data_IF_329953956817
#
_entry.id   IF_329953956817
#
_cell.length_a   1.000
_cell.length_b   1.000
_cell.length_c   1.000
_cell.angle_alpha   90.00
_cell.angle_beta   90.00
_cell.angle_gamma   90.00
#
_symmetry.space_group_name_H-M   'P 1'
#
loop_
_entity.id
_entity.type
_entity.pdbx_description
1 polymer ?
#
# COMPACT_ATOMS: atom_id res chain seq x y z
N UNK A 1 -18.12 -30.03 10.43
CA UNK A 1 -18.33 -28.29 10.91
C UNK A 1 -17.35 -27.43 10.72
N UNK A 2 -17.69 -26.22 10.05
CA UNK A 2 -16.56 -25.28 9.71
C UNK A 2 -16.71 -25.00 10.83
N UNK A 3 -15.27 -24.77 11.33
CA UNK A 3 -15.01 -23.94 12.54
C UNK A 3 -15.65 -22.08 12.38
N UNK A 4 -16.39 -21.50 12.66
CA UNK A 4 -16.99 -20.13 13.14
C UNK A 4 -16.18 -19.19 13.22
N UNK A 5 -14.78 -18.73 12.39
CA UNK A 5 -14.06 -17.78 12.26
C UNK A 5 -14.76 -16.53 12.88
N UNK A 6 -14.48 -16.54 14.55
CA UNK A 6 -14.69 -15.36 15.07
C UNK A 6 -14.03 -13.70 14.41
N UNK A 7 -14.37 -13.36 13.24
CA UNK A 7 -13.70 -12.31 12.74
C UNK A 7 -14.17 -11.07 12.96
N UNK A 8 -13.34 -9.52 13.47
CA UNK A 8 -13.92 -8.59 13.99
C UNK A 8 -13.88 -7.88 13.16
N UNK A 9 -14.88 -8.21 11.94
CA UNK A 9 -14.86 -7.04 11.35
C UNK A 9 -15.28 -5.60 11.25
N UNK A 10 -15.28 -5.18 12.30
CA UNK A 10 -15.29 -3.57 12.44
C UNK A 10 -13.52 -3.21 12.86
N UNK A 11 -12.74 -4.21 13.22
CA UNK A 11 -11.31 -4.43 13.44
C UNK A 11 -10.61 -4.58 11.93
N UNK A 12 -11.72 -5.36 11.42
CA UNK A 12 -10.90 -5.37 9.33
C UNK A 12 -11.11 -4.16 9.05
N UNK A 13 -12.04 -3.29 9.22
CA UNK A 13 -12.10 -2.00 8.47
C UNK A 13 -11.66 -1.13 9.06
N UNK A 14 -11.03 -0.93 10.29
CA UNK A 14 -10.04 -0.36 10.97
C UNK A 14 -8.51 -0.27 10.12
N UNK A 15 -8.17 -1.69 10.07
CA UNK A 15 -6.91 -2.06 9.60
C UNK A 15 -7.08 -1.92 8.18
N UNK A 16 -8.08 -1.77 7.58
CA UNK A 16 -7.76 -1.60 6.33
C UNK A 16 -7.72 -0.35 5.90
N UNK A 17 -8.17 0.80 6.56
CA UNK A 17 -8.28 2.08 6.40
C UNK A 17 -6.82 2.11 6.91
N UNK A 18 -6.49 1.81 7.77
CA UNK A 18 -5.02 2.09 7.89
C UNK A 18 -3.72 1.96 7.50
N UNK A 19 -3.97 0.50 6.73
CA UNK A 19 -3.35 0.28 5.66
C UNK A 19 -3.19 0.78 4.06
N UNK A 20 -4.00 1.71 4.69
CA UNK A 20 -4.83 2.46 2.88
C UNK A 20 -4.22 4.04 3.25
N UNK A 21 -3.94 4.21 4.65
CA UNK A 21 -3.43 5.77 5.23
C UNK A 21 -1.88 5.35 5.20
N UNK A 22 -1.13 4.39 5.29
CA UNK A 22 0.24 4.18 5.31
C UNK A 22 0.96 4.21 4.14
N UNK A 23 -0.05 3.20 3.19
CA UNK A 23 0.32 3.21 1.41
C UNK A 23 0.12 4.78 1.10
N UNK A 24 -0.76 5.48 1.11
CA UNK A 24 -1.01 6.71 0.56
C UNK A 24 0.32 7.77 1.00
N UNK A 25 0.40 7.63 2.25
CA UNK A 25 1.67 8.45 2.95
C UNK A 25 3.12 8.02 2.91
N UNK A 26 3.21 6.49 2.38
CA UNK A 26 4.46 5.94 1.88
C UNK A 26 4.91 6.54 0.04
N UNK A 27 3.72 6.47 -0.50
CA UNK A 27 4.02 7.19 -1.67
C UNK A 27 4.01 8.77 -2.31
N UNK A 28 3.57 8.90 -0.83
CA UNK A 28 3.76 10.76 -0.71
C UNK A 28 5.12 10.97 -0.15
N UNK A 29 5.91 10.05 0.23
CA UNK A 29 6.69 10.51 0.96
C UNK A 29 8.12 9.70 -0.11
N UNK A 30 7.73 8.28 -0.91
CA UNK A 30 8.96 8.41 -1.78
C UNK A 30 8.99 9.29 -3.06
N UNK A 31 7.62 9.81 -3.49
CA UNK A 31 7.67 11.34 -4.45
C UNK A 31 8.69 12.52 -4.01
N UNK A 32 8.36 12.81 -2.73
CA UNK A 32 9.20 13.75 -2.10
C UNK A 32 10.56 13.78 -1.82
N UNK A 33 11.07 12.00 -1.56
CA UNK A 33 12.58 11.80 -1.81
C UNK A 33 12.94 11.96 -3.23
N UNK A 34 12.20 11.62 -4.34
CA UNK A 34 12.51 11.73 -5.64
C UNK A 34 13.00 12.67 -6.29
N UNK A 35 11.88 13.82 -5.51
CA UNK A 35 12.16 14.96 -5.88
C UNK A 35 13.40 15.57 -5.28
N UNK A 36 13.36 15.45 -4.20
CA UNK A 36 14.48 16.14 -3.25
C UNK A 36 15.52 15.89 -4.08
N UNK A 37 15.88 14.19 -4.39
CA UNK A 37 17.10 13.92 -4.96
C UNK A 37 17.29 14.41 -6.55
N UNK A 38 16.29 14.98 -7.37
CA UNK A 38 16.63 15.21 -8.39
C UNK A 38 16.85 16.90 -8.31
N UNK A 39 16.64 17.30 -7.25
CA UNK A 39 17.09 18.91 -6.85
C UNK A 39 18.73 19.25 -6.96
N UNK A 40 19.02 18.25 -6.40
CA UNK A 40 20.51 18.02 -5.64
C UNK A 40 21.52 18.46 -7.13
N UNK A 41 21.07 17.70 -8.89
CA UNK A 41 22.01 18.60 -9.67
C UNK A 41 22.53 17.23 -10.03
N UNK A 42 23.76 17.06 -10.30
CA UNK A 42 25.31 16.58 -10.76
C UNK A 42 26.31 17.61 -10.22
N UNK A 43 26.31 17.36 -8.74
CA UNK A 43 27.07 18.07 -7.69
C UNK A 43 28.43 18.03 -8.06
N UNK A 44 29.05 16.60 -8.68
CA UNK A 44 30.21 16.20 -8.71
C UNK A 44 31.28 17.02 -10.12
N UNK A 45 30.70 17.90 -10.90
CA UNK A 45 30.87 18.18 -12.42
C UNK A 45 31.32 17.18 -13.07
N UNK A 46 30.97 17.72 -14.53
CA UNK A 46 30.59 16.82 -15.84
C UNK A 46 32.09 16.56 -16.29
N UNK A 47 33.16 17.35 -16.10
CA UNK A 47 34.49 17.58 -16.44
C UNK A 47 35.89 16.61 -15.72
N UNK A 48 35.39 15.86 -15.09
CA UNK A 48 36.54 15.21 -14.53
C UNK A 48 36.37 13.96 -14.31
N UNK A 49 37.23 12.68 -14.67
CA UNK A 49 36.83 11.50 -14.40
C UNK A 49 36.18 11.01 -12.81
N UNK A 50 36.63 11.45 -11.71
CA UNK A 50 36.15 11.28 -10.70
C UNK A 50 34.65 11.60 -10.60
N UNK A 51 34.29 12.57 -11.17
CA UNK A 51 32.77 13.08 -10.63
C UNK A 51 32.02 12.45 -11.63
N UNK A 52 32.53 12.02 -12.67
CA UNK A 52 31.75 10.95 -13.92
C UNK A 52 31.88 9.71 -12.64
N UNK A 53 32.65 9.24 -12.40
CA UNK A 53 32.87 8.20 -11.44
C UNK A 53 31.49 7.73 -10.40
N UNK A 54 31.64 9.30 -9.61
CA UNK A 54 30.61 9.40 -8.63
C UNK A 54 28.93 9.40 -9.21
N UNK A 55 29.19 10.24 -9.95
CA UNK A 55 28.03 10.59 -10.73
C UNK A 55 27.33 8.93 -11.10
N UNK A 56 27.84 8.21 -11.56
CA UNK A 56 27.49 6.74 -12.04
C UNK A 56 27.30 5.45 -10.99
N UNK A 57 27.98 5.44 -9.58
CA UNK A 57 27.77 5.03 -8.60
C UNK A 57 26.33 5.89 -8.31
N UNK A 58 26.34 7.12 -8.08
CA UNK A 58 24.90 7.70 -7.10
C UNK A 58 23.49 7.05 -8.26
N UNK A 59 23.83 7.13 -9.56
CA UNK A 59 22.81 7.06 -10.39
C UNK A 59 22.51 5.34 -9.99
N UNK A 60 23.44 4.61 -10.07
CA UNK A 60 22.92 2.91 -9.91
C UNK A 60 22.71 2.76 -8.71
N UNK A 61 22.98 3.46 -7.78
CA UNK A 61 22.26 3.47 -5.63
C UNK A 61 20.67 4.13 -6.15
N UNK A 62 20.53 5.22 -6.74
CA UNK A 62 19.19 5.84 -6.80
C UNK A 62 18.48 5.10 -7.68
N UNK A 63 18.70 3.84 -8.82
CA UNK A 63 17.80 3.29 -9.31
C UNK A 63 17.38 2.51 -9.07
N UNK A 64 18.36 1.62 -8.50
CA UNK A 64 17.82 0.54 -7.44
C UNK A 64 16.83 0.72 -6.09
N UNK A 65 17.17 1.93 -5.41
CA UNK A 65 16.26 2.74 -4.35
C UNK A 65 14.86 2.59 -4.94
N UNK A 66 14.83 3.23 -6.01
CA UNK A 66 13.57 4.20 -6.91
C UNK A 66 12.82 2.66 -6.74
N UNK A 67 13.55 1.89 -7.59
CA UNK A 67 13.00 0.79 -8.07
C UNK A 67 12.20 -0.49 -7.02
N UNK A 68 12.91 -0.58 -6.06
CA UNK A 68 12.83 -0.93 -4.49
C UNK A 68 11.76 -0.63 -4.01
N UNK A 69 11.18 1.17 -3.98
CA UNK A 69 10.73 1.78 -3.42
C UNK A 69 9.01 1.27 -3.87
N UNK A 70 9.36 1.49 -5.49
CA UNK A 70 7.91 1.01 -6.31
C UNK A 70 7.71 0.01 -6.24
N UNK A 71 8.38 -1.59 -6.49
CA UNK A 71 7.75 -2.88 -6.15
C UNK A 71 6.88 -2.75 -4.76
N UNK A 72 7.98 -2.22 -3.50
CA UNK A 72 6.89 -2.61 -2.25
C UNK A 72 5.53 -2.06 -2.59
N UNK A 73 5.78 -0.49 -3.00
CA UNK A 73 4.76 0.26 -2.89
C UNK A 73 3.61 -0.21 -3.82
N UNK A 74 3.96 -0.99 -5.01
CA UNK A 74 2.73 -2.08 -6.16
C UNK A 74 2.31 -3.03 -5.10
N UNK A 75 3.14 -3.92 -4.37
CA UNK A 75 2.83 -4.60 -4.22
C UNK A 75 1.72 -4.33 -2.61
N UNK A 76 1.82 -3.54 -2.12
CA UNK A 76 0.86 -2.96 -0.80
C UNK A 76 0.03 -2.18 -1.46
N UNK A 77 -0.27 -2.07 -3.33
CA UNK A 77 -1.88 -1.60 -3.17
C UNK A 77 -2.72 -2.10 -3.45
N UNK A 78 -2.35 -3.61 -3.62
CA UNK A 78 -3.53 -4.62 -3.77
C UNK A 78 -4.53 -4.68 -2.44
N UNK A 79 -3.56 -4.84 -1.07
CA UNK A 79 -4.32 -5.43 0.19
C UNK A 79 -5.36 -4.71 0.62
N UNK A 80 -5.33 -3.15 0.56
CA UNK A 80 -6.37 -2.55 0.87
C UNK A 80 -8.03 -2.79 0.33
N UNK A 81 -7.68 -2.44 -1.11
CA UNK A 81 -9.11 -3.03 -1.96
C UNK A 81 -9.31 -4.56 -1.59
N UNK A 82 -8.39 -5.54 -1.65
CA UNK A 82 -8.98 -6.66 -1.06
C UNK A 82 -9.10 -7.15 0.23
N UNK A 83 -8.70 -6.59 1.30
CA UNK A 83 -9.06 -6.31 2.57
C UNK A 83 -10.82 -5.54 2.68
N UNK A 84 -11.17 -4.25 1.74
CA UNK A 84 -12.41 -3.98 1.38
C UNK A 84 -13.37 -4.80 1.02
N UNK A 85 -13.23 -5.17 0.15
CA UNK A 85 -13.78 -6.37 -0.89
C UNK A 85 -14.42 -7.29 0.43
N UNK A 86 -13.51 -7.41 0.68
CA UNK A 86 -13.69 -8.80 1.95
C UNK A 86 -14.99 -8.51 3.01
N UNK A 87 -14.33 -7.49 3.79
CA UNK A 87 -15.27 -6.72 4.56
C UNK A 87 -16.43 -6.36 4.07
N UNK A 88 -16.69 -5.88 2.63
CA UNK A 88 -17.97 -5.87 2.14
C UNK A 88 -19.04 -7.07 1.81
N UNK A 89 -18.11 -7.56 1.45
CA UNK A 89 -18.94 -8.94 0.94
C UNK A 89 -19.42 -9.82 2.24
N UNK A 90 -18.96 -9.89 3.11
CA UNK A 90 -19.39 -10.34 4.42
C UNK A 90 -20.19 -9.51 5.02
N UNK A 91 -20.15 -8.59 5.09
CA UNK A 91 -21.46 -7.29 5.54
C UNK A 91 -22.64 -7.90 4.91
N UNK A 92 -22.88 -7.79 3.62
CA UNK A 92 -23.38 -7.90 2.53
C UNK A 92 -24.61 -9.93 3.26
N UNK A 93 -23.04 -11.08 3.53
CA UNK A 93 -23.79 -11.96 3.68
C UNK A 93 -24.19 -11.85 5.45
N UNK A 94 -23.86 -11.00 6.51
CA UNK A 94 -24.70 -10.90 7.50
C UNK A 94 -26.17 -10.40 7.67
N UNK A 95 -26.01 -9.09 6.22
CA UNK A 95 -27.37 -8.61 6.30
C UNK A 95 -28.19 -9.49 5.95
N UNK A 96 -27.88 -10.66 4.53
CA UNK A 96 -28.47 -11.59 4.10
C UNK A 96 -29.34 -12.85 5.42
N UNK A 97 -28.35 -12.68 6.04
CA UNK A 97 -28.49 -14.24 6.92
C UNK A 97 -29.64 -13.76 8.05
N UNK A 98 -29.41 -12.50 8.44
CA UNK A 98 -30.58 -11.60 9.01
C UNK A 98 -31.80 -11.33 9.00
N UNK A 99 -31.92 -10.53 7.54
CA UNK A 99 -32.91 -10.90 7.09
C UNK A 99 -33.67 -12.16 7.17
N UNK A 100 -33.11 -13.34 6.73
CA UNK A 100 -33.87 -14.32 6.47
C UNK A 100 -34.21 -15.13 7.90
N UNK A 101 -33.14 -14.92 8.89
CA UNK A 101 -33.92 -14.84 10.13
C UNK A 101 -34.72 -14.27 10.75
N UNK A 102 -35.28 -13.12 10.58
CA UNK A 102 -36.20 -12.21 10.40
C UNK A 102 -37.33 -12.74 9.93
N UNK A 103 -37.85 -13.07 8.97
CA UNK A 103 -38.85 -13.72 7.94
C UNK A 103 -38.89 -15.13 8.53
N UNK A 104 -38.21 -15.70 8.91
CA UNK A 104 -38.18 -17.02 9.65
C UNK A 104 -39.12 -17.17 10.80
N UNK A 105 -38.44 -16.12 11.37
CA UNK A 105 -39.27 -15.75 12.96
C UNK A 105 -40.79 -14.67 13.17
N UNK A 106 -40.75 -14.01 12.31
CA UNK A 106 -41.60 -12.86 12.61
C UNK A 106 -42.99 -13.35 11.19
N UNK A 107 -42.79 -14.51 9.85
CA UNK A 107 -43.67 -15.01 9.20
C UNK A 107 -44.76 -16.29 9.45
#
# INVERSE_FOLDING_TARGET
MAAELDIDFPLLARYTDGVGDVHGHSQEAARAYLAEMASYGRPWGSNNEVGQAIDMCFGAVHEAYTQCQQDNLEDYASYPDALRRMADVYRSAQDASTAQIRQTFEG
#
